data_IF_518562830045
#
_entry.id   IF_518562830045
#
_cell.length_a   1.000
_cell.length_b   1.000
_cell.length_c   1.000
_cell.angle_alpha   90.00
_cell.angle_beta   90.00
_cell.angle_gamma   90.00
#
_symmetry.space_group_name_H-M   'P 1'
#
loop_
_entity.id
_entity.type
_entity.pdbx_description
1 polymer ?
#
# COMPACT_ATOMS: atom_id res chain seq x y z
N UNK A 1 10.09 -11.72 -16.24
CA UNK A 1 9.73 -12.63 -15.60
C UNK A 1 8.07 -12.49 -15.45
N UNK A 2 7.80 -13.19 -15.10
CA UNK A 2 6.10 -13.46 -14.80
C UNK A 2 5.46 -12.52 -14.38
N UNK A 3 4.36 -11.91 -14.42
CA UNK A 3 3.27 -11.15 -13.84
C UNK A 3 3.19 -11.65 -12.86
N UNK A 4 2.90 -12.72 -12.05
CA UNK A 4 2.28 -13.45 -11.27
C UNK A 4 3.73 -12.62 -9.86
N UNK A 5 5.31 -12.94 -10.17
CA UNK A 5 6.06 -12.36 -9.64
C UNK A 5 6.40 -11.17 -9.26
N UNK A 6 5.76 -10.67 -10.23
CA UNK A 6 5.84 -8.86 -10.40
C UNK A 6 4.94 -8.79 -8.93
N UNK A 7 3.93 -9.02 -9.02
CA UNK A 7 2.57 -8.79 -8.10
C UNK A 7 3.08 -9.79 -6.50
N UNK A 8 3.56 -10.85 -6.29
CA UNK A 8 3.62 -11.41 -5.29
C UNK A 8 4.89 -10.82 -4.74
N UNK A 9 6.29 -9.99 -5.31
CA UNK A 9 7.07 -9.15 -4.71
C UNK A 9 6.44 -7.76 -4.62
N UNK A 10 5.43 -7.36 -4.78
CA UNK A 10 4.86 -5.82 -3.91
C UNK A 10 3.96 -5.99 -3.26
N UNK A 11 3.93 -7.21 -2.61
CA UNK A 11 3.30 -7.57 -1.69
C UNK A 11 3.70 -6.83 -0.37
N UNK A 12 5.35 -7.45 0.43
CA UNK A 12 6.06 -6.58 0.90
C UNK A 12 6.62 -5.42 1.29
N UNK A 13 6.38 -4.82 0.01
CA UNK A 13 6.49 -3.15 -0.20
C UNK A 13 5.10 -2.53 0.60
N UNK A 14 3.75 -2.90 0.40
CA UNK A 14 2.80 -2.83 0.89
C UNK A 14 2.48 -2.45 2.63
N UNK A 15 3.49 -3.34 3.11
CA UNK A 15 3.52 -3.18 4.20
C UNK A 15 4.86 -2.18 5.04
N UNK A 16 5.68 -1.74 4.49
CA UNK A 16 6.29 -1.05 4.60
C UNK A 16 5.90 0.33 5.11
N UNK A 17 5.15 0.82 4.95
CA UNK A 17 4.55 2.21 5.31
C UNK A 17 3.70 1.47 6.43
N UNK A 18 2.99 0.97 7.06
CA UNK A 18 2.39 0.13 8.14
C UNK A 18 3.29 -0.39 8.79
N UNK A 19 4.30 -1.02 8.74
CA UNK A 19 5.79 -1.53 9.64
C UNK A 19 6.32 0.29 10.33
N UNK A 20 6.55 1.30 9.30
CA UNK A 20 6.78 2.30 9.31
C UNK A 20 5.59 3.82 10.86
N UNK A 21 4.53 3.45 10.49
CA UNK A 21 3.86 3.99 10.87
C UNK A 21 3.62 3.81 12.64
N UNK A 22 3.67 2.07 12.53
CA UNK A 22 3.61 1.72 13.88
C UNK A 22 5.07 1.57 14.64
N UNK A 23 5.97 1.51 14.03
CA UNK A 23 7.52 2.15 14.42
C UNK A 23 7.18 3.66 14.81
N UNK A 24 6.69 4.57 14.15
CA UNK A 24 6.71 6.12 14.62
C UNK A 24 5.56 6.26 16.04
N UNK A 25 4.67 5.03 16.06
CA UNK A 25 3.54 5.22 16.75
C UNK A 25 4.03 5.16 18.69
N UNK A 26 4.82 3.53 18.41
CA UNK A 26 5.43 3.14 19.11
C UNK A 26 6.73 4.02 20.08
N UNK A 27 7.49 4.94 19.06
CA UNK A 27 8.79 5.24 19.59
C UNK A 27 8.74 6.75 19.88
N UNK A 28 7.32 7.12 19.17
CA UNK A 28 6.88 8.86 19.87
C UNK A 28 6.27 8.20 21.11
N UNK A 29 5.65 7.39 21.45
CA UNK A 29 5.65 6.96 22.79
C UNK A 29 6.80 6.75 23.89
N UNK A 30 7.41 6.39 24.16
CA UNK A 30 8.37 5.51 24.46
C UNK A 30 9.97 6.82 24.38
N UNK A 31 9.97 7.55 23.85
CA UNK A 31 11.21 8.32 23.50
C UNK A 31 11.19 9.48 24.79
N UNK A 32 12.03 9.29 25.58
CA UNK A 32 12.37 10.29 26.53
C UNK A 32 12.72 11.69 26.09
N UNK A 33 13.37 11.69 24.70
CA UNK A 33 13.86 12.99 23.64
C UNK A 33 13.24 12.70 22.60
N UNK A 34 12.39 13.79 22.59
CA UNK A 34 11.40 13.90 21.51
C UNK A 34 11.99 14.39 20.04
N UNK A 35 13.83 15.34 20.04
CA UNK A 35 14.04 15.51 19.04
C UNK A 35 14.74 14.55 18.44
N UNK A 36 15.70 13.93 19.53
CA UNK A 36 16.58 12.39 18.51
C UNK A 36 15.55 11.52 17.57
N UNK A 37 14.66 11.49 18.40
CA UNK A 37 13.53 10.43 17.98
C UNK A 37 12.75 11.72 16.46
N UNK A 38 12.74 12.25 16.16
CA UNK A 38 12.10 13.25 15.09
C UNK A 38 13.08 13.44 14.05
N UNK A 39 14.65 13.63 14.47
CA UNK A 39 15.69 13.59 13.57
C UNK A 39 15.58 11.77 12.83
N UNK A 40 15.67 10.96 13.49
CA UNK A 40 15.98 9.58 13.03
C UNK A 40 14.74 9.15 12.55
N UNK A 41 13.61 9.75 13.28
CA UNK A 41 12.04 9.12 12.08
C UNK A 41 11.85 9.53 10.60
N UNK A 42 12.69 11.27 10.62
CA UNK A 42 12.70 12.01 9.64
C UNK A 42 13.72 11.50 8.26
N UNK A 43 14.44 11.15 8.59
CA UNK A 43 15.43 10.36 7.56
C UNK A 43 15.11 8.77 6.58
N UNK A 44 13.90 8.20 7.59
CA UNK A 44 13.20 7.14 6.85
C UNK A 44 11.84 7.80 6.56
N UNK A 45 11.62 8.94 6.68
CA UNK A 45 9.93 9.22 6.26
C UNK A 45 10.31 9.61 4.64
N UNK A 46 11.02 10.37 4.30
CA UNK A 46 11.55 10.85 2.64
C UNK A 46 11.71 9.11 1.54
N UNK A 47 11.88 8.23 2.27
CA UNK A 47 11.99 6.83 1.90
C UNK A 47 10.19 6.15 1.20
N UNK A 48 10.18 6.45 2.78
CA UNK A 48 8.62 5.74 3.40
C UNK A 48 7.86 6.29 1.85
N UNK A 49 7.93 7.82 2.14
CA UNK A 49 6.88 8.64 1.22
C UNK A 49 6.78 8.24 0.04
N UNK A 50 8.32 8.66 -0.84
CA UNK A 50 8.46 7.65 -2.10
C UNK A 50 8.13 6.41 -2.56
N UNK A 51 8.09 5.72 -1.40
CA UNK A 51 7.67 4.33 -1.92
C UNK A 51 5.96 4.42 -1.95
N UNK A 52 5.29 4.93 -0.87
CA UNK A 52 3.54 4.89 -1.13
C UNK A 52 3.70 5.74 -2.11
N UNK A 53 4.11 6.85 -2.79
CA UNK A 53 3.57 7.43 -3.98
C UNK A 53 3.84 6.72 -4.89
N UNK A 54 5.02 5.50 -5.23
CA UNK A 54 5.10 4.66 -6.40
C UNK A 54 4.04 3.34 -6.39
N UNK A 55 3.71 3.10 -5.16
CA UNK A 55 2.76 2.09 -4.68
C UNK A 55 0.95 2.61 -5.22
N UNK A 56 0.86 4.10 -4.82
CA UNK A 56 -0.52 4.61 -5.37
C UNK A 56 -0.42 4.55 -6.43
N UNK A 57 0.68 5.09 -7.14
CA UNK A 57 0.48 5.51 -8.25
C UNK A 57 0.52 4.01 -9.60
N UNK A 58 1.19 2.90 -8.66
CA UNK A 58 0.71 1.83 -9.45
C UNK A 58 -0.60 1.32 -9.24
N UNK A 59 -1.18 1.45 -8.16
CA UNK A 59 -2.03 0.80 -8.06
C UNK A 59 -3.36 1.14 -8.31
N UNK A 60 -3.46 2.51 -8.45
CA UNK A 60 -4.19 3.48 -9.51
C UNK A 60 -4.19 3.08 -10.74
N UNK A 61 -3.17 3.13 -11.40
CA UNK A 61 -2.60 2.95 -12.81
C UNK A 61 -3.68 1.00 -12.93
N UNK A 62 -3.30 0.24 -12.24
CA UNK A 62 -4.24 -1.24 -11.82
C UNK A 62 -5.10 -1.14 -11.74
N UNK A 63 -6.36 -0.19 -11.05
CA UNK A 63 -7.77 0.12 -11.04
C UNK A 63 -8.15 0.25 -12.04
N UNK A 64 -7.56 1.22 -12.91
CA UNK A 64 -7.93 1.76 -14.21
C UNK A 64 -7.84 0.68 -15.23
N UNK A 65 -6.98 0.27 -15.60
CA UNK A 65 -6.27 -1.37 -16.38
C UNK A 65 -7.23 -2.71 -15.92
N UNK A 66 -7.56 -2.68 -14.95
CA UNK A 66 -7.76 -3.90 -14.79
C UNK A 66 -9.87 -4.05 -14.83
N UNK A 67 -10.26 -5.16 -14.93
CA UNK A 67 -12.25 -5.68 -15.33
C UNK A 67 -12.12 -5.92 -14.11
N UNK A 68 -11.31 -6.43 -13.12
CA UNK A 68 -11.93 -6.84 -11.98
C UNK A 68 -12.75 -6.10 -11.18
N UNK A 69 -12.77 -4.59 -11.31
CA UNK A 69 -13.51 -3.76 -10.49
C UNK A 69 -14.39 -2.80 -11.63
N UNK A 70 -15.68 -2.95 -11.11
CA UNK A 70 -16.87 -2.43 -11.77
C UNK A 70 -16.28 -0.98 -12.08
N UNK A 71 -16.91 -0.34 -13.24
CA UNK A 71 -16.49 0.99 -13.23
C UNK A 71 -16.93 2.16 -12.16
N UNK A 72 -18.26 1.64 -12.02
CA UNK A 72 -18.87 2.87 -10.97
C UNK A 72 -17.89 2.75 -9.23
N UNK A 73 -17.23 1.55 -9.56
CA UNK A 73 -16.39 1.36 -8.13
C UNK A 73 -14.60 1.95 -8.13
N UNK A 74 -14.24 2.25 -9.03
CA UNK A 74 -13.06 2.34 -9.34
C UNK A 74 -12.54 3.85 -8.84
N UNK A 75 -13.22 4.68 -8.55
CA UNK A 75 -13.28 6.27 -8.21
C UNK A 75 -13.01 5.74 -6.82
N UNK A 76 -13.86 4.91 -6.15
CA UNK A 76 -14.09 5.16 -5.03
C UNK A 76 -12.56 4.12 -4.52
N UNK A 77 -12.39 3.35 -5.18
CA UNK A 77 -11.18 2.57 -4.77
C UNK A 77 -9.88 3.41 -4.78
N UNK A 78 -9.82 4.43 -5.88
CA UNK A 78 -9.16 5.08 -5.68
C UNK A 78 -9.18 6.25 -4.58
N UNK A 79 -10.09 6.58 -4.12
CA UNK A 79 -10.23 7.16 -3.14
C UNK A 79 -9.75 6.48 -1.91
N UNK A 80 -10.30 5.43 -1.87
CA UNK A 80 -9.86 4.66 -0.98
C UNK A 80 -8.52 4.39 -0.47
N UNK A 81 -7.70 4.91 -1.50
CA UNK A 81 -6.06 3.78 -1.71
C UNK A 81 -5.46 5.46 -1.39
N UNK A 82 -6.05 6.71 -1.59
CA UNK A 82 -5.48 8.45 -1.48
C UNK A 82 -5.73 8.15 0.18
N UNK A 83 -7.01 8.53 0.84
CA UNK A 83 -7.21 8.73 2.10
C UNK A 83 -6.81 7.27 3.37
N UNK A 84 -6.49 6.15 2.79
CA UNK A 84 -6.36 5.06 3.76
C UNK A 84 -5.54 3.99 3.56
N UNK A 85 -4.42 5.11 2.35
CA UNK A 85 -3.19 3.84 1.76
C UNK A 85 -2.60 2.72 2.96
N UNK A 86 -2.30 3.44 4.23
CA UNK A 86 -1.33 2.44 4.76
C UNK A 86 -2.06 1.03 4.84
N UNK A 87 -3.45 0.84 4.96
CA UNK A 87 -4.16 0.06 5.31
C UNK A 87 -4.88 -0.55 4.30
N UNK A 88 -5.42 0.01 3.61
CA UNK A 88 -5.90 -0.18 2.33
C UNK A 88 -5.12 -0.96 1.20
N UNK A 89 -3.68 -0.39 1.21
CA UNK A 89 -2.85 -0.95 -0.05
C UNK A 89 -2.47 -2.42 0.37
N UNK A 90 -2.53 -2.92 1.30
CA UNK A 90 -2.06 -4.87 1.74
C UNK A 90 -3.16 -5.17 1.85
N UNK A 91 -4.82 -4.81 1.97
CA UNK A 91 -5.91 -4.83 1.65
C UNK A 91 -6.23 -5.50 -0.05
N UNK A 92 -5.85 -4.51 -0.30
CA UNK A 92 -6.10 -4.28 -1.96
C UNK A 92 -4.74 -5.43 -2.74
N UNK A 93 -3.77 -5.23 -2.30
CA UNK A 93 -2.60 -6.13 -2.33
C UNK A 93 -3.60 -7.88 -2.87
N UNK A 94 -3.69 -8.04 -1.32
CA UNK A 94 -4.49 -9.19 -0.95
C UNK A 94 -5.44 -9.88 -1.82
N UNK A 95 -6.59 -8.97 -1.86
CA UNK A 95 -7.99 -9.40 -2.96
C UNK A 95 -7.67 -9.35 -4.15
N UNK A 96 -7.26 -7.96 -4.78
CA UNK A 96 -7.00 -7.95 -6.27
C UNK A 96 -5.61 -8.14 -6.80
N UNK A 97 -4.57 -8.61 -6.72
CA UNK A 97 -3.65 -8.35 -6.90
C UNK A 97 -2.74 -9.56 -6.66
N UNK A 98 -2.96 -10.63 -6.01
CA UNK A 98 -2.82 -11.85 -5.30
C UNK A 98 -3.96 -12.50 -5.78
N UNK A 99 -5.39 -12.61 -6.39
CA UNK A 99 -6.18 -12.82 -6.90
C UNK A 99 -6.64 -12.58 -7.94
N UNK A 100 -5.41 -12.96 -8.70
CA UNK A 100 -5.05 -12.57 -10.41
C UNK A 100 -5.60 -13.97 -11.16
N UNK A 101 -6.05 -14.61 -10.12
CA UNK A 101 -6.80 -16.07 -10.62
C UNK A 101 -8.45 -15.72 -10.96
N UNK A 102 -8.60 -16.02 -12.26
CA UNK A 102 -9.91 -15.75 -12.41
C UNK A 102 -11.16 -16.37 -11.52
N UNK A 103 -11.98 -15.51 -10.72
CA UNK A 103 -12.91 -16.36 -10.31
C UNK A 103 -14.21 -16.95 -11.64
N UNK A 104 -13.86 -18.23 -11.34
CA UNK A 104 -14.24 -18.96 -12.09
C UNK A 104 -16.34 -18.98 -12.04
N UNK A 105 -16.48 -17.86 -13.06
CA UNK A 105 -18.20 -17.67 -12.32
C UNK A 105 -18.69 -18.86 -13.03
N UNK A 106 -18.57 -19.99 -12.28
CA UNK A 106 -19.34 -20.98 -12.00
C UNK A 106 -21.05 -20.51 -11.48
N UNK A 107 -21.70 -19.95 -11.98
CA UNK A 107 -22.91 -19.83 -11.99
C UNK A 107 -23.73 -20.52 -11.36
#
# INVERSE_FOLDING_TARGET
>A
MSKKIIHLLIGPFTLIPLIYTIFLAVNLFNYPDVIVALETMFQWLVWVVLIMISLISYYVVFIFNTSQIPTNKKTLWTILLFFGHVVILPIFWFKFLLSEEPETHEQ
#
